data_IF_583581444784
#
_entry.id   IF_583581444784
#
_cell.length_a   1.000
_cell.length_b   1.000
_cell.length_c   1.000
_cell.angle_alpha   90.00
_cell.angle_beta   90.00
_cell.angle_gamma   90.00
#
_symmetry.space_group_name_H-M   'P 1'
#
loop_
_entity.id
_entity.type
_entity.pdbx_description
1 polymer ?
#
# COMPACT_ATOMS: atom_id res chain seq x y z
N UNK A 1 -17.29 -8.92 -8.74
CA UNK A 1 -16.58 -8.10 -10.28
C UNK A 1 -14.93 -8.79 -10.50
N UNK A 2 -14.52 -9.96 -9.68
CA UNK A 2 -13.63 -10.48 -10.02
C UNK A 2 -11.43 -9.21 -9.75
N UNK A 3 -12.04 -8.47 -9.78
CA UNK A 3 -11.27 -7.50 -9.96
C UNK A 3 -10.85 -7.35 -8.10
N UNK A 4 -9.66 -6.82 -8.03
CA UNK A 4 -8.65 -6.19 -6.94
C UNK A 4 -9.32 -5.54 -6.04
N UNK A 5 -9.54 -5.34 -5.20
CA UNK A 5 -10.22 -4.14 -3.82
C UNK A 5 -9.41 -3.48 -3.70
N UNK A 6 -9.10 -1.74 -3.40
CA UNK A 6 -8.42 -0.87 -3.14
C UNK A 6 -7.50 -1.82 -1.31
N UNK A 7 -6.60 -1.15 -2.06
CA UNK A 7 -5.43 -2.32 -0.43
C UNK A 7 -5.61 -1.35 0.63
N UNK A 8 -5.79 -1.82 1.57
CA UNK A 8 -5.80 -1.38 2.59
C UNK A 8 -7.30 -2.19 3.95
N UNK A 9 -7.23 -2.36 5.57
CA UNK A 9 -8.24 -2.34 6.18
C UNK A 9 -9.52 -1.54 6.10
N UNK A 10 -10.56 -1.32 6.30
CA UNK A 10 -11.69 -0.85 6.83
C UNK A 10 -12.70 -1.25 5.35
N UNK A 11 -13.57 -0.28 5.58
CA UNK A 11 -14.37 -0.81 4.32
C UNK A 11 -13.82 -0.26 3.11
N UNK A 12 -14.16 -0.84 1.63
CA UNK A 12 -13.71 -0.06 0.73
C UNK A 12 -14.22 -0.66 -0.50
N UNK A 13 -14.67 0.22 -1.40
CA UNK A 13 -15.24 0.23 -2.23
C UNK A 13 -14.41 0.01 -3.76
N UNK A 14 -15.33 -1.13 -4.46
CA UNK A 14 -14.87 -1.13 -5.70
C UNK A 14 -14.81 -0.82 -6.72
N UNK A 15 -13.76 0.56 -6.96
CA UNK A 15 -13.78 1.19 -8.04
C UNK A 15 -14.43 0.85 -9.20
N UNK A 16 -14.52 -0.47 -9.71
CA UNK A 16 -15.04 -1.31 -11.05
C UNK A 16 -16.71 -1.08 -11.12
N UNK A 17 -17.22 -1.95 -10.19
CA UNK A 17 -18.46 -1.81 -9.68
C UNK A 17 -19.70 -1.11 -8.26
N UNK A 18 -18.60 -0.56 -7.71
CA UNK A 18 -18.85 0.36 -6.66
C UNK A 18 -20.06 -0.39 -5.21
N UNK A 19 -18.88 -1.99 -5.23
CA UNK A 19 -20.00 -2.66 -4.30
C UNK A 19 -18.62 -2.02 -3.29
N UNK A 20 -19.25 -1.74 -1.76
CA UNK A 20 -18.54 -1.91 -0.39
C UNK A 20 -18.39 -3.54 -0.03
N UNK A 21 -17.13 -3.37 0.43
CA UNK A 21 -16.92 -4.55 0.99
C UNK A 21 -16.11 -4.14 2.47
N UNK A 22 -16.14 -4.58 3.16
CA UNK A 22 -15.58 -4.57 4.82
C UNK A 22 -14.00 -5.44 4.84
N UNK A 23 -12.87 -5.22 4.69
CA UNK A 23 -12.19 -5.99 5.07
C UNK A 23 -11.63 -5.76 6.16
N UNK A 24 -11.52 -6.90 6.83
CA UNK A 24 -10.98 -7.37 8.29
C UNK A 24 -9.70 -8.43 8.07
N UNK A 25 -8.60 -8.32 8.59
CA UNK A 25 -7.10 -8.87 8.84
C UNK A 25 -6.88 -8.83 10.13
N UNK A 26 -7.00 -9.71 11.28
CA UNK A 26 -6.73 -9.43 12.86
C UNK A 26 -5.08 -9.47 12.57
N UNK A 27 -3.86 -10.31 12.21
CA UNK A 27 -2.86 -10.30 11.86
C UNK A 27 -2.08 -9.04 11.00
N UNK A 28 -2.98 -8.45 10.36
CA UNK A 28 -2.27 -7.37 9.79
C UNK A 28 -2.72 -5.73 10.83
N UNK A 29 -3.68 -6.28 11.59
CA UNK A 29 -4.20 -5.12 12.50
C UNK A 29 -3.31 -5.21 13.88
N UNK A 30 -2.50 -6.25 14.41
CA UNK A 30 -1.59 -6.45 14.94
C UNK A 30 -0.22 -6.13 14.52
N UNK A 31 0.06 -6.41 13.48
CA UNK A 31 1.37 -5.87 12.84
C UNK A 31 1.33 -4.57 12.73
N UNK A 32 0.52 -3.72 12.10
CA UNK A 32 0.43 -2.46 11.99
C UNK A 32 0.40 -1.59 13.34
N UNK A 33 -0.33 -1.52 14.32
CA UNK A 33 -0.63 -1.13 15.69
C UNK A 33 1.24 -1.73 16.43
N UNK A 34 1.38 -2.77 16.79
CA UNK A 34 2.91 -3.01 17.06
C UNK A 34 4.10 -2.39 16.18
N UNK A 35 4.14 -1.77 14.82
CA UNK A 35 4.70 -1.18 14.01
C UNK A 35 5.60 -0.33 14.72
N UNK A 36 7.05 -0.79 15.09
CA UNK A 36 8.06 0.55 15.62
C UNK A 36 9.06 1.21 13.90
N UNK A 37 8.66 1.75 14.89
CA UNK A 37 9.16 2.98 13.65
C UNK A 37 10.19 4.37 14.03
N UNK A 38 11.62 4.51 13.60
CA UNK A 38 12.13 5.64 13.56
C UNK A 38 11.37 7.15 13.59
N UNK A 39 11.33 7.88 14.69
CA UNK A 39 11.22 9.39 14.40
C UNK A 39 12.07 10.40 12.82
N UNK A 40 11.36 10.64 12.48
CA UNK A 40 12.27 11.25 11.48
C UNK A 40 12.99 12.77 11.45
N UNK A 41 12.73 13.13 12.72
CA UNK A 41 13.37 14.43 13.76
C UNK A 41 14.64 13.84 14.36
N UNK A 42 14.13 13.13 15.24
CA UNK A 42 14.85 12.13 16.66
C UNK A 42 15.32 11.23 16.42
N UNK A 43 15.25 10.33 15.51
CA UNK A 43 15.51 8.83 15.41
C UNK A 43 15.06 7.92 16.15
N UNK A 44 13.96 8.89 17.77
CA UNK A 44 13.91 8.26 18.95
C UNK A 44 12.60 6.62 18.02
N UNK A 45 13.00 5.86 18.40
CA UNK A 45 11.72 4.51 18.12
C UNK A 45 10.60 4.62 18.80
N UNK A 46 9.48 5.32 18.11
CA UNK A 46 8.02 4.99 18.30
C UNK A 46 7.10 4.12 17.82
N UNK A 47 6.24 3.65 18.89
CA UNK A 47 5.12 2.40 18.32
C UNK A 47 4.12 3.24 17.72
N UNK A 48 3.10 2.72 16.42
CA UNK A 48 2.39 3.15 16.16
C UNK A 48 0.87 3.23 16.83
N UNK A 49 0.91 2.11 17.70
CA UNK A 49 0.11 2.36 18.22
C UNK A 49 -1.66 2.20 17.26
N UNK A 50 -2.16 2.70 16.35
CA UNK A 50 -3.12 2.36 15.11
C UNK A 50 -2.52 1.75 13.64
N UNK A 51 -3.72 1.18 13.57
CA UNK A 51 -4.14 0.38 11.96
C UNK A 51 -4.18 1.47 10.91
N UNK A 52 -5.12 2.34 11.67
CA UNK A 52 -5.26 3.48 10.23
C UNK A 52 -3.99 4.21 9.98
N UNK A 53 -4.29 4.53 8.75
CA UNK A 53 -3.09 5.32 7.83
C UNK A 53 -4.05 5.67 6.60
N UNK A 54 -3.69 7.38 6.35
CA UNK A 54 -2.46 7.91 7.17
C UNK A 54 -3.27 8.97 8.13
N UNK A 55 -2.37 8.88 9.03
CA UNK A 55 -2.88 9.02 10.45
C UNK A 55 -1.58 10.52 10.68
N UNK A 56 -1.35 11.26 11.45
CA UNK A 56 -0.47 12.19 11.89
C UNK A 56 -0.19 11.62 13.74
N UNK A 57 0.97 11.93 13.52
CA UNK A 57 1.48 11.02 15.03
C UNK A 57 2.79 12.24 15.73
N UNK A 58 2.00 12.51 16.80
CA UNK A 58 3.66 13.08 17.47
C UNK A 58 4.43 12.29 18.32
N UNK A 59 5.80 12.49 17.89
CA UNK A 59 6.85 12.28 18.87
C UNK A 59 7.02 12.37 19.85
N UNK A 60 7.05 11.41 20.81
CA UNK A 60 6.92 12.26 22.70
C UNK A 60 8.45 12.25 23.18
N UNK A 61 9.28 11.86 22.55
CA UNK A 61 10.59 12.52 22.92
C UNK A 61 11.19 14.34 22.04
N UNK A 62 10.99 14.25 20.73
CA UNK A 62 11.28 15.53 20.25
C UNK A 62 9.40 16.65 19.69
N UNK A 63 8.74 15.97 20.51
CA UNK A 63 7.20 16.78 20.38
C UNK A 63 7.15 16.78 19.06
N UNK A 64 7.63 16.60 18.00
CA UNK A 64 6.99 17.34 16.59
C UNK A 64 6.48 16.08 16.09
N UNK A 65 5.60 16.61 15.02
CA UNK A 65 4.13 16.02 14.36
C UNK A 65 4.54 15.31 12.86
N UNK A 66 4.84 13.75 12.88
CA UNK A 66 4.75 13.10 11.65
C UNK A 66 3.75 12.51 10.68
N UNK A 67 3.77 12.63 9.55
CA UNK A 67 2.55 11.75 8.79
C UNK A 67 2.96 10.13 8.65
N UNK A 68 2.47 9.31 9.34
CA UNK A 68 2.64 7.91 8.67
C UNK A 68 1.56 7.33 7.61
N UNK A 69 2.48 7.20 6.31
CA UNK A 69 1.64 7.15 5.38
C UNK A 69 1.38 5.56 5.37
N UNK A 70 0.29 5.32 4.19
CA UNK A 70 -0.26 4.12 4.02
C UNK A 70 1.02 3.11 3.51
N UNK A 71 0.99 1.77 4.36
CA UNK A 71 1.99 0.51 3.75
C UNK A 71 1.30 0.06 2.19
N UNK A 72 1.72 0.78 1.23
CA UNK A 72 1.56 0.24 0.08
C UNK A 72 2.02 -0.97 -0.58
N UNK A 73 1.61 -2.34 -0.56
CA UNK A 73 2.57 -3.58 -0.99
C UNK A 73 2.60 -3.68 -2.69
N UNK A 74 3.58 -3.37 -2.86
CA UNK A 74 4.52 -3.71 -4.29
C UNK A 74 4.38 -5.11 -4.86
N UNK A 75 3.52 -5.69 -6.01
CA UNK A 75 3.81 -6.40 -6.40
C UNK A 75 5.10 -6.17 -7.63
N UNK A 76 5.09 -7.74 -8.06
CA UNK A 76 5.98 -7.77 -8.75
C UNK A 76 5.64 -8.97 -10.31
N UNK A 77 5.74 -8.42 -11.01
CA UNK A 77 5.00 -8.66 -12.45
C UNK A 77 6.21 -8.93 -13.84
N UNK A 78 6.50 -10.00 -14.41
CA UNK A 78 7.22 -9.91 -15.69
C UNK A 78 7.09 -9.41 -16.78
N UNK A 79 7.61 -8.62 -17.68
CA UNK A 79 7.70 -7.64 -18.81
C UNK A 79 7.35 -9.16 -19.47
N UNK A 80 6.15 -9.06 -20.42
CA UNK A 80 6.18 -10.36 -21.63
C UNK A 80 7.26 -10.19 -22.80
N UNK A 81 7.77 -8.85 -23.22
CA UNK A 81 8.69 -8.79 -24.19
C UNK A 81 10.24 -8.90 -23.44
N UNK A 82 10.24 -8.90 -22.45
CA UNK A 82 12.12 -9.16 -22.31
C UNK A 82 12.31 -9.89 -20.89
N UNK A 83 11.11 -10.49 -20.40
CA UNK A 83 11.13 -11.21 -19.35
C UNK A 83 11.25 -11.14 -17.85
N UNK A 84 11.63 -9.52 -17.80
CA UNK A 84 12.78 -8.51 -16.97
C UNK A 84 11.11 -8.43 -15.72
N UNK A 85 11.72 -8.72 -14.13
CA UNK A 85 10.59 -8.58 -13.52
C UNK A 85 10.46 -6.78 -13.22
N UNK A 86 9.40 -6.69 -13.15
CA UNK A 86 8.75 -5.08 -12.91
C UNK A 86 8.44 -4.53 -11.37
N UNK A 87 8.77 -4.03 -10.41
CA UNK A 87 8.17 -3.79 -8.96
C UNK A 87 7.02 -2.77 -9.40
N UNK A 88 5.78 -2.51 -9.37
CA UNK A 88 4.89 -2.04 -9.44
C UNK A 88 3.46 -2.26 -8.30
N UNK A 89 2.92 -0.71 -8.23
CA UNK A 89 2.34 -0.48 -7.32
C UNK A 89 0.46 -0.86 -7.56
N UNK A 90 -0.03 -2.17 -7.39
CA UNK A 90 -0.82 -2.69 -7.75
C UNK A 90 -2.44 -1.37 -7.88
N UNK A 91 -3.34 -1.36 -9.13
CA UNK A 91 -4.33 -0.19 -9.03
C UNK A 91 -5.40 -1.60 -9.17
N UNK A 92 -6.77 -1.50 -8.78
CA UNK A 92 -7.72 -1.72 -9.31
C UNK A 92 -8.48 -1.63 -10.64
N UNK A 93 -8.76 -2.52 -11.77
CA UNK A 93 -9.11 -2.43 -13.06
C UNK A 93 -7.53 -2.62 -14.03
N UNK A 94 -8.01 -2.40 -15.46
CA UNK A 94 -7.18 -2.83 -16.09
C UNK A 94 -6.16 -1.80 -16.58
N UNK A 95 -5.08 -1.51 -16.76
CA UNK A 95 -4.07 -0.36 -17.23
C UNK A 95 -3.05 -1.05 -17.98
N UNK A 96 -2.16 0.09 -19.07
CA UNK A 96 -1.45 -0.10 -20.10
C UNK A 96 -0.32 -0.06 -18.85
N UNK A 97 0.18 -0.52 -19.44
CA UNK A 97 2.62 -0.42 -18.80
C UNK A 97 3.04 -0.60 -19.88
N UNK A 98 3.97 0.54 -19.70
CA UNK A 98 5.35 0.84 -20.73
C UNK A 98 6.36 0.28 -19.57
N UNK A 99 7.33 -1.05 -20.65
CA UNK A 99 8.53 -1.32 -20.04
C UNK A 99 9.75 -0.36 -19.82
N UNK A 100 10.12 -0.14 -18.90
CA UNK A 100 11.53 0.43 -19.38
C UNK A 100 11.97 0.04 -19.58
N UNK A 101 12.69 -1.10 -19.60
CA UNK A 101 13.42 -1.57 -20.83
C UNK A 101 13.73 -1.69 -21.86
N UNK A 102 12.58 -2.62 -22.16
CA UNK A 102 12.41 -2.89 -23.89
C UNK A 102 11.45 -1.93 -24.66
N UNK A 103 11.04 -1.25 -24.05
CA UNK A 103 9.72 0.17 -24.39
C UNK A 103 8.28 -0.67 -24.46
N UNK A 104 8.43 -2.13 -24.05
CA UNK A 104 6.65 -2.78 -25.03
C UNK A 104 5.59 -2.33 -23.81
N UNK A 105 4.26 -2.00 -24.46
CA UNK A 105 3.30 -1.80 -23.99
C UNK A 105 2.89 -2.84 -23.55
N UNK A 106 2.05 -3.32 -22.78
CA UNK A 106 1.54 -4.13 -22.07
C UNK A 106 -0.13 -4.17 -21.20
N UNK A 107 -0.60 -4.71 -21.29
CA UNK A 107 -2.13 -4.51 -19.98
C UNK A 107 -1.94 -5.08 -19.04
N UNK A 108 -1.85 -4.98 -17.89
CA UNK A 108 -2.47 -5.72 -16.67
C UNK A 108 -3.52 -5.70 -16.04
N UNK A 109 -4.01 -6.50 -15.40
CA UNK A 109 -5.20 -6.26 -14.77
C UNK A 109 -5.17 -6.81 -13.54
N UNK A 110 -5.74 -6.24 -12.44
CA UNK A 110 -5.66 -6.81 -10.82
C UNK A 110 -7.40 -6.41 -10.97
#
# INVERSE_FOLDING_TARGET
CGHMLPQGLGEKECKICGAVCRVGHQPTVDSLTDEALPCPHCNTVVVAGTDERPVEMTCGACMNSFTLTPKITKVEIDCPGCERTLRIRPRPGTRELKCPACESGFNVTF
#
